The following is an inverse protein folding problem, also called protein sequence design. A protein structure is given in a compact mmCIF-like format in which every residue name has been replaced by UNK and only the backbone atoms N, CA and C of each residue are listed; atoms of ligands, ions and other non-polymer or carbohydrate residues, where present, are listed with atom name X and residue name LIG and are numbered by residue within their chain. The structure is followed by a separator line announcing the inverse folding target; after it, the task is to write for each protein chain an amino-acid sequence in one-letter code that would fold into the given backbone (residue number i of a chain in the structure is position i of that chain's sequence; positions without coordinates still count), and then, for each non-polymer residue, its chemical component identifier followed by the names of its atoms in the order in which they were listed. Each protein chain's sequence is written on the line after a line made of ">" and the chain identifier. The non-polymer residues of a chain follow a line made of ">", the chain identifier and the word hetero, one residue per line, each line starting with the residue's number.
data_IF_550777994101
#
_entry.id   IF_550777994101
#
_cell.length_a   1.000
_cell.length_b   1.000
_cell.length_c   1.000
_cell.angle_alpha   90.00
_cell.angle_beta   90.00
_cell.angle_gamma   90.00
#
_symmetry.space_group_name_H-M   'P 1'
#
loop_
_entity.id
_entity.type
_entity.pdbx_description
1 polymer ?
#
# COMPACT_ATOMS: atom_id res chain seq x y z
N UNK A 1 -11.26 -57.72 10.00
CA UNK A 1 -10.32 -56.89 9.10
C UNK A 1 -9.77 -55.63 10.03
N UNK A 2 -8.71 -55.54 10.21
CA UNK A 2 -8.24 -54.09 10.74
C UNK A 2 -9.22 -52.93 10.57
N UNK A 3 -9.77 -52.87 11.19
CA UNK A 3 -10.99 -51.38 11.21
C UNK A 3 -9.92 -50.37 10.69
N UNK A 4 -9.01 -49.89 11.19
CA UNK A 4 -8.23 -48.69 10.08
C UNK A 4 -7.43 -49.07 8.97
N UNK A 5 -7.61 -50.11 8.87
CA UNK A 5 -7.06 -50.53 7.63
C UNK A 5 -8.29 -50.56 6.48
N UNK A 6 -9.73 -51.07 7.22
CA UNK A 6 -10.78 -50.55 6.55
C UNK A 6 -11.36 -48.76 5.72
N UNK A 7 -10.88 -48.02 7.26
CA UNK A 7 -10.74 -46.57 6.92
C UNK A 7 -9.71 -46.14 6.02
N UNK A 8 -8.34 -46.66 5.49
CA UNK A 8 -7.84 -46.24 4.47
C UNK A 8 -8.26 -46.78 3.37
N UNK A 9 -8.82 -47.87 3.29
CA UNK A 9 -9.76 -48.16 1.99
C UNK A 9 -10.63 -47.54 1.73
N UNK A 10 -11.74 -46.96 2.19
CA UNK A 10 -12.64 -46.42 2.57
C UNK A 10 -12.80 -45.12 2.27
N UNK A 11 -11.17 -44.42 2.49
CA UNK A 11 -11.15 -42.73 2.19
C UNK A 11 -10.26 -42.49 1.02
N UNK A 12 -9.77 -44.11 0.31
CA UNK A 12 -9.13 -43.88 -0.98
C UNK A 12 -7.56 -43.54 -0.75
N UNK A 13 -7.07 -44.03 0.55
CA UNK A 13 -5.80 -43.52 1.31
C UNK A 13 -4.94 -44.80 0.90
N UNK A 14 -5.24 -45.74 0.09
CA UNK A 14 -4.61 -47.15 -0.30
C UNK A 14 -3.43 -46.75 -1.19
N UNK A 15 -2.53 -45.55 -1.49
CA UNK A 15 -1.66 -45.44 -2.19
C UNK A 15 -0.17 -45.40 -1.30
N UNK A 16 0.97 -45.87 -1.75
CA UNK A 16 2.25 -45.42 -1.18
C UNK A 16 2.53 -43.91 -1.25
N UNK A 17 3.16 -43.72 0.15
CA UNK A 17 3.17 -44.39 1.16
C UNK A 17 1.91 -44.14 2.52
N UNK A 18 0.88 -43.76 2.14
CA UNK A 18 -0.04 -43.99 3.24
C UNK A 18 -0.96 -45.04 3.63
N UNK A 19 -0.47 -46.33 2.84
CA UNK A 19 -0.96 -47.53 2.64
C UNK A 19 -0.11 -48.02 3.24
N UNK A 20 1.11 -47.78 4.46
CA UNK A 20 2.36 -48.52 5.36
C UNK A 20 1.28 -47.45 6.69
N UNK A 21 0.25 -46.27 6.79
CA UNK A 21 -0.29 -45.85 7.69
C UNK A 21 -0.54 -47.40 9.07
N UNK A 22 0.04 -47.13 10.25
CA UNK A 22 -0.31 -48.29 11.37
C UNK A 22 -1.02 -47.38 12.62
N UNK A 23 -2.29 -47.80 12.54
CA UNK A 23 -2.13 -47.20 13.72
C UNK A 23 -1.95 -47.40 14.87
N UNK A 24 -1.65 -46.80 15.87
CA UNK A 24 -0.68 -47.21 17.65
C UNK A 24 -1.70 -47.01 18.53
N UNK A 25 -2.55 -46.14 18.47
CA UNK A 25 -3.89 -45.73 19.38
C UNK A 25 -4.65 -44.54 18.88
N UNK A 26 -6.00 -44.69 19.56
CA UNK A 26 -7.06 -43.57 19.77
C UNK A 26 -7.14 -43.20 21.39
N UNK A 27 -6.91 -42.42 21.58
CA UNK A 27 -7.32 -41.57 22.42
C UNK A 27 -8.11 -40.84 23.18
N UNK A 28 -9.23 -40.79 23.92
CA UNK A 28 -10.30 -39.65 24.45
C UNK A 28 -9.95 -38.87 25.21
N UNK A 29 -10.20 -37.68 24.76
CA UNK A 29 -9.94 -36.27 25.37
C UNK A 29 -11.27 -35.81 26.04
N UNK A 30 -11.58 -36.61 27.65
CA UNK A 30 -12.38 -36.40 27.80
C UNK A 30 -13.08 -34.49 28.22
N UNK A 31 -11.89 -33.90 28.34
CA UNK A 31 -12.57 -32.49 28.54
C UNK A 31 -12.92 -31.71 27.41
N UNK A 32 -12.14 -31.75 26.28
CA UNK A 32 -12.40 -31.36 24.98
C UNK A 32 -13.57 -31.98 24.25
N UNK A 33 -13.51 -33.14 24.45
CA UNK A 33 -14.77 -34.13 23.50
C UNK A 33 -13.78 -34.75 21.93
N UNK A 34 -12.88 -34.33 22.25
CA UNK A 34 -12.05 -34.81 21.26
C UNK A 34 -11.37 -36.15 20.76
N UNK A 35 -11.02 -36.84 20.05
CA UNK A 35 -9.81 -37.63 19.84
C UNK A 35 -8.64 -37.69 19.21
N UNK A 36 -7.78 -38.12 20.30
CA UNK A 36 -6.39 -37.90 19.06
C UNK A 36 -5.95 -39.25 19.01
N UNK A 37 -5.50 -39.31 17.37
CA UNK A 37 -5.02 -40.45 17.01
C UNK A 37 -3.34 -40.56 16.80
N UNK A 38 -2.69 -41.51 17.22
CA UNK A 38 -1.54 -41.68 17.23
C UNK A 38 -0.99 -43.13 16.27
N UNK A 39 -0.38 -42.35 14.95
CA UNK A 39 -0.36 -43.11 13.49
C UNK A 39 0.88 -42.82 13.30
N UNK A 40 1.98 -44.30 12.72
CA UNK A 40 3.32 -44.50 12.65
C UNK A 40 3.36 -44.54 11.26
N UNK A 41 4.08 -44.18 10.27
CA UNK A 41 4.26 -43.88 8.98
C UNK A 41 5.91 -44.83 8.57
N UNK A 42 5.91 -45.68 7.48
CA UNK A 42 6.76 -46.31 7.04
C UNK A 42 7.93 -44.99 7.09
N UNK A 43 7.71 -44.17 5.57
CA UNK A 43 8.36 -43.06 4.71
C UNK A 43 7.60 -41.99 5.60
N UNK A 44 8.48 -40.22 5.10
CA UNK A 44 8.22 -39.08 5.23
C UNK A 44 7.59 -39.61 3.45
N UNK A 45 6.60 -38.72 3.43
CA UNK A 45 5.75 -38.57 2.02
C UNK A 45 5.83 -36.78 1.75
N UNK A 46 5.22 -36.26 0.69
CA UNK A 46 5.14 -35.08 0.22
C UNK A 46 4.36 -34.43 1.16
N UNK A 47 4.46 -33.28 1.78
CA UNK A 47 3.26 -32.19 2.28
C UNK A 47 1.99 -31.92 1.72
N UNK A 48 1.54 -32.23 -0.22
CA UNK A 48 0.28 -32.43 -0.45
C UNK A 48 -0.52 -33.74 0.24
N UNK A 49 0.42 -35.14 0.08
CA UNK A 49 -0.14 -36.28 0.39
C UNK A 49 -0.57 -35.86 1.90
N UNK A 50 0.17 -35.78 3.29
CA UNK A 50 -0.09 -35.43 4.19
C UNK A 50 -0.78 -34.75 4.92
N UNK A 51 -1.40 -32.95 4.04
CA UNK A 51 -2.23 -32.58 4.40
C UNK A 51 -3.45 -33.05 3.87
N UNK A 52 -3.63 -34.41 2.40
CA UNK A 52 -4.81 -34.94 1.74
C UNK A 52 -5.14 -35.88 3.49
N UNK A 53 -4.28 -36.67 3.90
CA UNK A 53 -4.68 -37.72 4.90
C UNK A 53 -5.00 -37.38 6.08
N UNK A 54 -4.51 -36.11 6.67
CA UNK A 54 -5.00 -34.83 7.76
C UNK A 54 -6.19 -34.63 7.37
N UNK A 55 -6.52 -34.29 6.13
CA UNK A 55 -7.58 -33.65 6.14
C UNK A 55 -8.80 -34.82 5.84
N UNK A 56 -8.56 -36.04 5.50
CA UNK A 56 -9.52 -37.21 5.37
C UNK A 56 -9.44 -37.73 7.12
N UNK A 57 -8.19 -38.14 7.40
CA UNK A 57 -8.76 -38.47 8.49
C UNK A 57 -9.91 -37.48 9.85
N UNK A 58 -9.31 -35.99 9.79
CA UNK A 58 -10.76 -35.36 10.41
C UNK A 58 -11.63 -35.56 9.79
N UNK A 59 -11.72 -35.35 8.44
CA UNK A 59 -13.31 -35.26 8.16
C UNK A 59 -13.80 -36.49 8.51
N UNK A 60 -13.13 -37.82 7.97
CA UNK A 60 -13.91 -39.44 8.70
C UNK A 60 -14.61 -39.35 9.83
N UNK A 61 -13.76 -39.08 10.74
CA UNK A 61 -14.14 -39.55 12.45
C UNK A 61 -14.92 -37.97 12.97
N UNK A 62 -14.73 -37.09 12.47
CA UNK A 62 -15.77 -36.00 12.65
C UNK A 62 -17.24 -36.21 12.68
N UNK A 63 -17.74 -36.26 13.84
CA UNK A 63 -19.11 -36.51 13.90
C UNK A 63 -19.54 -35.05 14.56
N UNK A 64 -20.56 -34.34 14.33
CA UNK A 64 -21.11 -33.12 14.78
C UNK A 64 -21.81 -33.67 16.05
N UNK A 65 -22.00 -32.86 17.03
CA UNK A 65 -22.65 -33.43 18.36
C UNK A 65 -22.01 -34.61 19.45
N UNK A 66 -21.07 -35.42 18.89
CA UNK A 66 -20.47 -36.84 19.07
C UNK A 66 -19.19 -36.37 19.25
N UNK A 67 -18.02 -35.91 18.15
CA UNK A 67 -16.81 -35.61 18.29
C UNK A 67 -16.41 -33.96 18.08
N UNK A 68 -16.17 -33.33 18.96
CA UNK A 68 -15.79 -32.18 18.99
C UNK A 68 -14.30 -31.60 18.29
N UNK A 69 -13.39 -32.29 17.96
CA UNK A 69 -12.00 -31.84 17.48
C UNK A 69 -11.33 -33.66 17.06
N UNK A 70 -10.64 -33.47 16.08
CA UNK A 70 -9.79 -34.69 15.61
C UNK A 70 -8.29 -34.11 15.78
N UNK A 71 -7.76 -34.65 16.35
CA UNK A 71 -6.30 -34.40 16.89
C UNK A 71 -5.50 -35.64 16.28
N UNK A 72 -4.15 -35.62 16.28
CA UNK A 72 -2.92 -36.61 15.54
C UNK A 72 -1.94 -36.17 16.45
N UNK A 73 -1.07 -37.72 16.32
CA UNK A 73 0.20 -37.42 16.48
C UNK A 73 0.84 -38.04 15.88
N UNK A 74 1.80 -37.74 14.65
CA UNK A 74 2.48 -38.79 13.84
C UNK A 74 3.86 -39.31 14.09
N UNK A 75 4.41 -40.64 13.85
CA UNK A 75 6.05 -40.85 13.66
C UNK A 75 5.86 -41.99 12.24
N UNK A 76 7.31 -41.51 12.37
CA UNK A 76 7.78 -42.33 11.07
C UNK A 76 9.37 -43.15 11.30
N UNK A 77 9.27 -44.57 11.10
CA UNK A 77 10.30 -45.22 11.15
C UNK A 77 11.27 -44.59 10.82
N UNK A 78 11.42 -44.06 9.81
CA UNK A 78 12.63 -42.99 8.84
C UNK A 78 12.21 -41.95 8.85
N UNK A 79 12.25 -40.75 9.70
CA UNK A 79 12.18 -39.23 9.63
C UNK A 79 12.95 -38.40 9.17
N UNK A 80 13.44 -39.07 8.19
CA UNK A 80 14.35 -38.15 7.38
C UNK A 80 13.55 -37.00 6.48
N UNK A 81 13.67 -35.83 6.70
CA UNK A 81 13.12 -34.68 5.71
C UNK A 81 14.10 -34.56 4.41
N UNK A 82 14.90 -34.90 4.16
CA UNK A 82 15.48 -35.24 2.66
C UNK A 82 14.98 -35.03 1.18
N UNK A 83 14.80 -33.70 0.76
CA UNK A 83 14.27 -33.76 -0.12
C UNK A 83 12.69 -32.50 0.23
N UNK A 84 12.25 -32.71 1.25
CA UNK A 84 11.12 -32.29 1.69
C UNK A 84 11.27 -31.25 2.75
N UNK A 85 12.48 -30.40 3.12
CA UNK A 85 12.61 -29.68 4.41
C UNK A 85 11.85 -28.60 3.99
N UNK A 86 12.38 -27.95 2.89
CA UNK A 86 11.67 -26.49 2.53
C UNK A 86 9.76 -26.82 2.59
N UNK A 87 9.03 -28.00 2.27
CA UNK A 87 8.10 -28.02 1.73
C UNK A 87 7.24 -28.03 3.14
N UNK A 88 7.98 -28.98 4.02
CA UNK A 88 7.47 -29.46 5.50
C UNK A 88 7.75 -27.81 6.14
N UNK A 89 8.34 -27.25 6.09
CA UNK A 89 8.89 -25.69 6.56
C UNK A 89 7.74 -25.05 6.59
N UNK A 90 7.00 -24.44 4.81
CA UNK A 90 6.19 -24.02 4.52
C UNK A 90 4.88 -24.36 5.18
N UNK A 91 4.61 -25.72 5.13
CA UNK A 91 3.06 -26.15 5.41
C UNK A 91 2.76 -25.68 6.99
N UNK A 92 3.84 -26.61 7.61
CA UNK A 92 3.87 -26.45 9.21
C UNK A 92 3.63 -25.16 9.86
N UNK A 93 4.65 -23.83 9.19
CA UNK A 93 4.79 -22.65 9.41
C UNK A 93 2.77 -21.68 9.55
N UNK A 94 2.23 -22.48 8.27
CA UNK A 94 0.72 -22.09 7.54
C UNK A 94 0.21 -22.53 8.64
N UNK A 95 0.19 -23.72 9.36
CA UNK A 95 -0.50 -24.81 10.22
C UNK A 95 -0.42 -24.21 11.89
N UNK A 96 0.79 -23.52 12.33
CA UNK A 96 1.24 -23.31 13.25
C UNK A 96 0.72 -22.11 13.56
N UNK A 97 0.29 -20.98 12.39
CA UNK A 97 -0.64 -19.50 12.30
C UNK A 97 -1.69 -19.59 12.67
N UNK A 98 -2.38 -20.77 12.46
CA UNK A 98 -3.80 -21.04 12.86
C UNK A 98 -3.95 -21.11 14.04
N UNK A 99 -3.28 -21.41 15.00
CA UNK A 99 -3.23 -21.18 16.18
C UNK A 99 -2.57 -20.02 16.80
N UNK A 100 -1.49 -19.55 16.11
CA UNK A 100 -0.49 -18.32 16.83
C UNK A 100 -0.39 -17.29 15.34
N UNK A 101 -0.99 -16.53 14.79
CA UNK A 101 -0.81 -15.87 13.88
C UNK A 101 0.84 -15.19 13.78
N UNK A 102 1.13 -14.93 14.79
CA UNK A 102 2.64 -13.68 14.01
C UNK A 102 3.46 -15.14 14.14
N UNK A 103 3.37 -16.56 14.09
CA UNK A 103 4.27 -17.31 13.36
C UNK A 103 4.41 -17.11 11.97
N UNK A 104 3.43 -16.67 11.35
CA UNK A 104 3.54 -16.40 10.03
C UNK A 104 5.20 -15.53 9.50
N UNK A 105 5.26 -14.81 10.50
CA UNK A 105 6.48 -13.80 10.02
C UNK A 105 8.22 -15.15 9.37
N UNK A 106 7.85 -16.68 10.10
CA UNK A 106 8.91 -17.40 9.32
C UNK A 106 8.83 -17.47 8.32
N UNK A 107 8.26 -17.24 7.13
CA UNK A 107 7.96 -17.28 5.58
C UNK A 107 8.90 -16.14 5.23
N UNK A 108 9.08 -15.21 5.84
CA UNK A 108 9.82 -14.28 5.40
C UNK A 108 11.40 -14.07 5.71
N UNK A 109 11.79 -15.64 6.27
CA UNK A 109 13.06 -15.03 6.74
C UNK A 109 13.73 -16.26 5.53
N UNK A 110 14.98 -15.74 5.49
CA UNK A 110 15.96 -17.13 4.65
C UNK A 110 16.54 -18.02 5.70
N UNK A 111 16.38 -19.02 5.82
CA UNK A 111 16.92 -19.83 6.51
C UNK A 111 17.64 -21.44 6.07
N UNK A 112 18.73 -21.97 6.30
CA UNK A 112 19.31 -22.85 6.47
C UNK A 112 19.11 -24.06 7.24
N UNK A 113 18.60 -25.51 6.36
CA UNK A 113 18.68 -26.73 6.90
C UNK A 113 19.90 -27.51 7.16
N UNK A 114 20.35 -27.70 8.39
CA UNK A 114 21.32 -28.54 8.73
C UNK A 114 21.42 -29.44 9.76
N UNK A 115 21.87 -31.05 9.98
CA UNK A 115 21.37 -31.29 11.26
C UNK A 115 20.35 -31.44 12.11
N UNK A 116 19.41 -31.55 11.20
CA UNK A 116 17.76 -31.28 11.88
C UNK A 116 17.67 -30.29 12.34
N UNK A 117 18.21 -29.34 11.86
CA UNK A 117 18.19 -27.70 13.09
C UNK A 117 18.04 -26.64 11.55
N UNK A 118 16.59 -25.94 11.88
CA UNK A 118 16.67 -24.67 11.48
C UNK A 118 17.00 -23.64 11.05
N UNK A 119 18.24 -23.03 10.67
CA UNK A 119 19.11 -22.09 11.07
C UNK A 119 18.40 -20.74 10.53
N UNK A 120 17.86 -19.70 10.81
CA UNK A 120 17.10 -18.84 10.64
C UNK A 120 18.08 -17.63 10.38
N UNK A 121 17.61 -16.45 9.31
CA UNK A 121 18.76 -15.70 9.49
C UNK A 121 18.34 -14.75 9.71
N UNK A 122 18.43 -13.87 10.59
CA UNK A 122 18.24 -12.75 11.46
C UNK A 122 18.67 -11.34 10.98
N UNK A 123 18.32 -10.19 11.64
CA UNK A 123 19.10 -8.99 11.98
C UNK A 123 19.51 -8.83 13.22
N UNK A 124 20.65 -7.74 13.65
CA UNK A 124 21.19 -7.80 14.99
C UNK A 124 19.85 -7.64 16.57
N UNK A 125 19.10 -7.02 15.28
CA UNK A 125 17.77 -6.36 16.35
C UNK A 125 16.71 -7.68 16.89
N UNK A 126 16.65 -8.91 15.53
CA UNK A 126 15.77 -9.38 15.57
C UNK A 126 15.48 -10.74 16.21
N UNK A 127 16.55 -10.69 17.10
CA UNK A 127 16.68 -12.08 17.90
C UNK A 127 16.16 -12.69 18.91
N UNK A 128 14.86 -11.49 18.71
CA UNK A 128 13.64 -12.08 20.24
C UNK A 128 12.57 -12.62 19.55
N UNK A 129 12.71 -13.40 18.60
CA UNK A 129 11.84 -14.41 17.42
C UNK A 129 12.40 -15.71 17.94
N UNK A 130 13.33 -15.97 18.72
CA UNK A 130 13.36 -17.17 19.01
C UNK A 130 12.48 -17.77 20.21
N UNK A 131 11.08 -16.52 21.33
CA UNK A 131 10.85 -16.81 21.63
C UNK A 131 9.56 -17.87 20.97
N UNK A 132 9.08 -17.67 19.77
CA UNK A 132 8.29 -18.57 19.40
C UNK A 132 8.88 -20.49 18.94
N UNK A 133 10.10 -20.28 18.59
CA UNK A 133 10.55 -21.48 18.49
C UNK A 133 10.03 -23.07 19.10
N UNK A 134 9.42 -22.72 20.75
CA UNK A 134 8.82 -23.96 21.40
C UNK A 134 7.74 -24.07 20.56
N UNK A 135 7.10 -23.03 20.39
CA UNK A 135 5.63 -23.36 19.18
C UNK A 135 5.68 -24.42 17.73
N UNK A 136 6.90 -23.70 17.46
CA UNK A 136 7.47 -24.15 15.72
C UNK A 136 7.51 -25.97 16.47
N UNK A 137 8.77 -26.01 17.53
CA UNK A 137 9.12 -27.12 18.20
C UNK A 137 8.15 -28.23 18.17
N UNK A 138 6.81 -27.59 18.22
CA UNK A 138 5.40 -28.92 19.17
C UNK A 138 5.08 -28.87 17.85
N UNK A 139 4.66 -28.12 17.18
CA UNK A 139 4.04 -28.11 16.02
C UNK A 139 4.88 -29.56 15.09
N UNK A 140 5.87 -29.37 14.54
CA UNK A 140 7.08 -30.36 13.86
C UNK A 140 6.98 -31.46 14.72
N UNK A 141 6.91 -31.64 16.01
CA UNK A 141 6.82 -32.65 16.92
C UNK A 141 5.63 -33.13 16.49
N UNK A 142 4.45 -32.51 16.84
CA UNK A 142 3.44 -33.27 16.35
C UNK A 142 3.18 -34.03 14.63
N UNK A 143 3.66 -33.52 13.82
CA UNK A 143 3.93 -33.85 12.69
C UNK A 143 5.10 -35.36 12.22
N UNK A 144 6.05 -36.00 13.90
CA UNK A 144 6.55 -36.74 13.60
C UNK A 144 7.83 -35.95 13.28
N UNK A 145 8.12 -34.53 13.55
CA UNK A 145 9.88 -34.25 13.14
C UNK A 145 10.29 -33.91 14.39
N UNK A 146 11.33 -34.54 15.00
CA UNK A 146 12.40 -33.60 16.20
C UNK A 146 13.03 -33.04 15.30
N UNK A 147 12.91 -31.86 15.20
CA UNK A 147 13.46 -31.03 14.90
C UNK A 147 14.02 -29.47 15.82
N UNK A 148 14.93 -28.86 15.58
CA UNK A 148 15.23 -27.79 16.37
C UNK A 148 15.43 -26.09 15.62
N UNK A 149 15.38 -25.42 15.94
CA UNK A 149 15.34 -23.99 15.33
C UNK A 149 16.78 -23.13 16.13
N UNK A 150 17.62 -22.68 15.44
CA UNK A 150 18.55 -21.51 15.60
C UNK A 150 18.74 -20.29 15.05
N UNK A 151 19.25 -19.44 15.32
CA UNK A 151 19.44 -17.96 14.32
C UNK A 151 20.70 -17.97 13.82
N UNK A 152 21.13 -17.10 12.91
CA UNK A 152 22.28 -17.10 12.53
C UNK A 152 22.12 -15.34 12.10
N UNK A 153 23.17 -14.26 12.92
CA UNK A 153 22.65 -13.40 12.88
C UNK A 153 23.84 -12.92 12.04
N UNK A 154 23.12 -11.98 10.75
CA UNK A 154 23.76 -11.28 9.80
C UNK A 154 24.52 -10.28 9.88
N UNK A 155 25.64 -9.79 10.31
CA UNK A 155 26.59 -8.38 10.50
C UNK A 155 26.55 -7.54 9.37
N UNK A 156 25.81 -7.91 8.22
CA UNK A 156 26.26 -7.42 6.90
C UNK A 156 24.84 -6.73 6.50
N UNK A 157 23.61 -6.71 7.55
CA UNK A 157 22.17 -5.88 7.09
C UNK A 157 22.21 -5.12 7.81
N UNK A 158 22.52 -3.80 7.34
CA UNK A 158 22.17 -2.45 8.38
C UNK A 158 20.77 -2.21 8.85
N UNK A 159 20.78 -2.62 10.23
CA UNK A 159 19.70 -2.47 11.21
C UNK A 159 19.09 -1.09 10.13
N UNK A 160 17.72 -1.25 10.33
CA UNK A 160 16.35 0.09 10.28
C UNK A 160 16.38 1.18 10.67
N UNK A 161 16.94 0.57 11.99
CA UNK A 161 17.05 1.80 13.21
C UNK A 161 18.59 2.81 12.81
N UNK A 162 19.71 2.10 12.41
CA UNK A 162 21.03 3.06 12.23
C UNK A 162 20.81 3.95 10.49
N UNK A 163 19.98 3.00 9.89
CA UNK A 163 19.64 3.71 8.55
C UNK A 163 18.61 5.20 8.64
N UNK A 164 17.86 4.54 9.87
CA UNK A 164 16.56 6.00 10.25
C UNK A 164 17.52 6.89 11.30
N UNK A 165 18.58 6.22 12.16
CA UNK A 165 19.50 7.53 12.99
C UNK A 165 20.48 8.23 11.86
N UNK A 166 20.76 7.88 10.74
CA UNK A 166 21.52 8.57 10.19
C UNK A 166 20.78 9.30 9.00
N UNK A 167 20.00 9.02 8.76
CA UNK A 167 18.72 10.19 7.99
C UNK A 167 18.61 11.00 8.69
N UNK A 168 18.17 10.85 10.11
CA UNK A 168 17.76 11.99 11.18
C UNK A 168 19.25 12.99 11.46
N UNK A 169 20.31 12.37 11.81
CA UNK A 169 21.43 13.15 11.45
C UNK A 169 21.69 14.05 10.35
N UNK A 170 21.64 13.46 8.97
CA UNK A 170 22.06 13.92 7.98
C UNK A 170 21.16 15.15 8.02
N UNK A 171 20.13 14.69 8.12
CA UNK A 171 19.18 15.72 7.76
C UNK A 171 19.43 16.97 9.22
N UNK A 172 19.94 16.97 10.22
CA UNK A 172 19.84 18.33 10.97
C UNK A 172 21.13 18.73 11.42
N UNK A 173 22.03 17.97 10.41
CA UNK A 173 23.19 19.14 10.07
C UNK A 173 23.30 19.95 8.85
N UNK A 174 22.57 19.40 7.98
CA UNK A 174 21.86 20.03 6.65
C UNK A 174 21.09 21.25 7.03
N UNK A 175 20.00 21.04 8.30
CA UNK A 175 19.63 22.19 8.49
C UNK A 175 20.28 23.40 9.42
N UNK A 176 21.62 22.71 10.27
CA UNK A 176 22.27 23.87 10.55
C UNK A 176 22.81 24.44 10.44
N UNK A 177 23.69 23.89 8.81
CA UNK A 177 24.49 24.71 8.23
C UNK A 177 23.78 25.73 7.04
N UNK A 178 22.16 25.51 7.25
CA UNK A 178 21.21 26.71 6.64
C UNK A 178 20.86 27.75 7.29
N UNK A 179 21.63 27.84 8.39
CA UNK A 179 21.10 29.28 9.07
C UNK A 179 22.25 30.73 9.01
N UNK A 180 21.94 31.55 8.21
CA UNK A 180 22.49 32.64 8.13
C UNK A 180 21.84 33.46 9.46
N UNK A 181 23.29 33.92 10.49
CA UNK A 181 23.22 35.12 11.42
C UNK A 181 22.82 36.12 10.94
N UNK A 182 20.90 36.34 11.31
CA UNK A 182 20.59 38.09 10.83
C UNK A 182 21.79 39.15 11.40
N UNK A 183 21.75 40.03 10.60
CA UNK A 183 22.87 41.38 11.04
C UNK A 183 21.73 42.18 10.01
N UNK A 184 20.95 42.92 11.86
CA UNK A 184 20.18 44.03 11.04
C UNK A 184 20.23 45.39 10.16
N UNK A 185 20.41 45.82 9.14
CA UNK A 185 20.67 47.18 8.52
C UNK A 185 19.44 47.68 8.08
N UNK A 186 19.46 48.88 8.53
CA UNK A 186 18.47 49.98 8.26
C UNK A 186 19.19 50.61 6.92
N UNK A 187 18.38 50.98 6.41
CA UNK A 187 17.91 52.53 5.51
C UNK A 187 16.65 52.24 4.22
N UNK A 188 15.73 53.48 4.62
CA UNK A 188 14.94 54.01 3.90
C UNK A 188 15.86 54.35 2.43
N UNK A 189 14.73 54.10 1.23
CA UNK A 189 14.67 55.06 -0.42
C UNK A 189 14.00 54.35 -1.31
N UNK A 190 12.41 55.09 -1.72
CA UNK A 190 11.55 54.19 -2.47
C UNK A 190 12.81 55.29 -4.11
N UNK A 191 12.44 54.70 -4.78
CA UNK A 191 13.15 55.03 -6.10
C UNK A 191 11.95 54.79 -7.23
N UNK A 192 11.13 55.54 -7.59
CA UNK A 192 10.54 55.68 -8.70
C UNK A 192 10.78 55.69 -9.99
N UNK A 193 10.34 55.42 -11.00
CA UNK A 193 11.17 55.21 -12.31
C UNK A 193 9.75 55.70 -13.11
N UNK A 194 9.92 57.14 -13.80
CA UNK A 194 8.08 57.21 -14.48
C UNK A 194 8.68 56.06 -16.01
N UNK A 195 7.46 55.61 -16.69
CA UNK A 195 7.41 55.03 -17.55
C UNK A 195 6.80 55.87 -19.06
N UNK A 196 7.47 55.52 -20.35
CA UNK A 196 6.95 56.68 -21.15
C UNK A 196 5.69 55.91 -22.12
N UNK A 197 4.84 54.56 -21.64
CA UNK A 197 3.83 54.15 -21.91
C UNK A 197 3.17 53.21 -20.82
N UNK A 198 2.28 53.25 -20.45
CA UNK A 198 1.68 52.30 -19.59
C UNK A 198 1.28 50.91 -19.84
N UNK A 199 2.21 49.50 -19.64
CA UNK A 199 1.76 48.08 -19.73
C UNK A 199 0.24 48.15 -19.11
N UNK A 200 -0.53 47.64 -20.36
CA UNK A 200 -1.63 47.09 -19.61
C UNK A 200 -1.86 45.98 -18.61
N UNK A 201 -2.74 45.99 -18.03
CA UNK A 201 -2.80 44.86 -16.69
C UNK A 201 -3.34 43.64 -16.94
N UNK A 202 -3.04 42.58 -17.36
CA UNK A 202 -3.63 41.69 -17.48
C UNK A 202 -3.72 40.44 -16.85
N UNK A 203 -4.58 39.32 -17.13
CA UNK A 203 -4.22 38.10 -16.19
C UNK A 203 -3.80 37.57 -16.96
N UNK A 204 -2.72 36.02 -16.20
CA UNK A 204 -1.99 35.34 -16.95
C UNK A 204 -2.83 34.56 -17.85
N UNK A 205 -4.04 34.04 -18.23
CA UNK A 205 -4.61 33.35 -18.88
C UNK A 205 -4.88 34.38 -20.13
N UNK A 206 -4.47 35.78 -20.54
CA UNK A 206 -4.77 36.43 -21.74
C UNK A 206 -3.33 36.28 -22.31
N UNK A 207 -2.30 36.34 -21.50
CA UNK A 207 -1.38 35.97 -22.34
C UNK A 207 -0.79 34.77 -23.14
N UNK A 208 -0.84 34.40 -25.01
CA UNK A 208 -1.07 33.86 -25.96
C UNK A 208 0.31 32.91 -25.01
N UNK A 209 -0.56 31.49 -25.67
CA UNK A 209 0.29 30.14 -25.14
C UNK A 209 1.29 29.97 -26.10
N UNK A 210 1.07 30.14 -27.18
CA UNK A 210 1.75 29.46 -28.84
C UNK A 210 2.47 30.77 -29.25
N UNK A 211 3.52 30.20 -29.83
CA UNK A 211 4.31 31.15 -31.12
C UNK A 211 3.50 31.93 -32.15
N UNK A 212 2.29 31.03 -32.66
CA UNK A 212 1.07 31.80 -33.70
C UNK A 212 0.16 32.69 -32.72
N UNK A 213 -0.30 32.34 -31.78
CA UNK A 213 -0.78 33.57 -30.70
C UNK A 213 -0.30 34.27 -30.54
N UNK A 214 1.00 34.12 -30.34
CA UNK A 214 2.28 35.29 -30.05
C UNK A 214 1.87 36.08 -31.61
N UNK A 215 2.17 35.86 -32.70
CA UNK A 215 2.70 36.37 -33.82
C UNK A 215 1.06 36.96 -34.02
N UNK A 216 0.05 36.37 -34.05
CA UNK A 216 -1.30 37.06 -34.28
C UNK A 216 -1.36 38.47 -33.42
N UNK A 217 -1.13 38.23 -31.85
CA UNK A 217 -1.51 39.25 -31.16
C UNK A 217 -0.33 40.70 -31.60
N UNK A 218 0.64 40.50 -31.67
CA UNK A 218 1.87 41.06 -32.50
C UNK A 218 1.24 42.32 -33.24
N UNK A 219 0.95 41.11 -34.48
CA UNK A 219 0.07 41.72 -35.64
C UNK A 219 -1.31 42.67 -35.48
N UNK A 220 -2.00 42.51 -34.12
CA UNK A 220 -3.35 43.14 -34.03
C UNK A 220 -3.16 43.97 -32.68
N UNK A 221 -2.06 44.06 -32.07
CA UNK A 221 -1.75 45.20 -31.02
C UNK A 221 -0.47 45.59 -31.34
N UNK A 222 0.80 45.41 -32.54
CA UNK A 222 1.67 46.13 -32.23
C UNK A 222 2.92 45.75 -31.64
N UNK A 223 2.40 45.14 -30.24
CA UNK A 223 3.37 44.70 -29.09
C UNK A 223 2.87 43.73 -28.59
N UNK A 224 4.11 42.98 -28.07
CA UNK A 224 4.29 41.61 -26.84
C UNK A 224 4.34 42.14 -26.06
N UNK A 225 4.05 42.75 -24.90
CA UNK A 225 4.60 43.77 -23.69
C UNK A 225 3.24 43.27 -22.91
N UNK A 226 3.68 42.86 -21.97
CA UNK A 226 2.29 42.67 -20.79
C UNK A 226 2.80 43.08 -19.60
N UNK A 227 1.58 43.05 -18.68
CA UNK A 227 2.39 43.23 -17.13
C UNK A 227 0.95 42.71 -16.13
N UNK A 228 1.39 41.39 -15.51
CA UNK A 228 0.90 40.69 -14.80
C UNK A 228 1.74 40.82 -13.42
N UNK A 229 0.02 40.74 -12.33
CA UNK A 229 0.34 40.21 -11.40
C UNK A 229 0.19 38.81 -10.64
N UNK A 230 1.46 38.32 -10.09
CA UNK A 230 1.15 36.76 -9.16
C UNK A 230 2.09 36.46 -8.21
N UNK A 231 1.37 35.22 -7.86
CA UNK A 231 2.39 34.70 -6.45
C UNK A 231 3.33 33.91 -6.88
N UNK A 232 4.64 33.65 -6.45
CA UNK A 232 5.73 33.07 -6.82
C UNK A 232 5.62 31.39 -6.11
N UNK A 233 5.78 30.41 -6.93
CA UNK A 233 5.38 29.58 -6.47
C UNK A 233 6.59 28.27 -6.18
N UNK A 234 7.69 28.74 -7.76
CA UNK A 234 8.84 27.98 -7.64
C UNK A 234 9.69 28.99 -7.88
N UNK A 235 11.24 28.89 -7.92
CA UNK A 235 12.55 29.88 -8.08
C UNK A 235 13.70 28.61 -8.36
N UNK A 236 13.90 28.90 -9.18
CA UNK A 236 15.12 27.99 -10.26
C UNK A 236 16.35 29.21 -10.56
N UNK A 237 17.32 29.43 -9.81
CA UNK A 237 18.30 29.87 -10.04
C UNK A 237 19.76 28.97 -10.81
N UNK A 238 19.98 29.77 -11.95
CA UNK A 238 21.19 28.93 -12.66
C UNK A 238 22.27 30.31 -12.84
N UNK A 239 23.08 29.93 -11.99
CA UNK A 239 24.61 30.82 -12.03
C UNK A 239 25.42 30.17 -13.83
N UNK A 240 25.88 31.45 -14.32
CA UNK A 240 26.76 30.93 -15.47
C UNK A 240 27.65 32.03 -15.42
N UNK A 241 28.90 31.45 -16.36
CA UNK A 241 30.31 32.47 -16.22
C UNK A 241 30.43 33.64 -16.58
N UNK A 242 29.27 34.64 -16.77
CA UNK A 242 28.66 35.60 -16.75
C UNK A 242 27.67 36.42 -16.63
N UNK A 243 26.77 35.27 -15.93
CA UNK A 243 25.45 36.26 -15.73
C UNK A 243 24.84 35.16 -15.02
N UNK A 244 23.48 35.54 -14.45
CA UNK A 244 23.09 34.47 -13.31
C UNK A 244 21.53 34.70 -14.02
N UNK A 245 21.20 33.34 -14.51
CA UNK A 245 19.62 33.11 -14.78
C UNK A 245 18.51 32.30 -13.57
N UNK A 246 17.54 33.88 -13.79
CA UNK A 246 16.80 33.26 -12.89
C UNK A 246 15.49 32.61 -13.40
N UNK A 247 14.50 31.97 -13.58
CA UNK A 247 13.32 31.82 -13.73
C UNK A 247 12.21 31.57 -12.28
N UNK A 248 11.67 32.76 -12.24
CA UNK A 248 10.41 32.72 -11.17
C UNK A 248 9.22 31.71 -12.01
N UNK A 249 8.49 30.41 -11.61
CA UNK A 249 7.18 30.38 -11.98
C UNK A 249 6.15 31.34 -10.76
N UNK A 250 5.23 32.08 -11.84
CA UNK A 250 4.48 32.68 -10.63
C UNK A 250 3.10 32.40 -11.71
N UNK A 251 2.06 32.57 -10.13
CA UNK A 251 0.92 31.92 -10.84
C UNK A 251 -0.42 33.20 -10.08
N UNK A 252 -1.62 32.86 -11.15
CA UNK A 252 -2.26 33.88 -10.32
C UNK A 252 -4.17 32.76 -10.19
N UNK A 253 -5.30 33.40 -9.97
CA UNK A 253 -6.17 32.60 -10.36
C UNK A 253 -6.80 32.04 -10.95
N UNK A 254 -5.94 32.23 -12.38
CA UNK A 254 -6.41 31.51 -13.14
C UNK A 254 -5.11 30.76 -14.13
N UNK A 255 -3.96 31.28 -14.22
CA UNK A 255 -2.87 30.76 -15.00
C UNK A 255 -1.41 30.59 -14.20
N UNK A 256 -0.67 30.12 -14.65
CA UNK A 256 0.86 30.07 -14.54
C UNK A 256 1.63 30.09 -15.52
N UNK A 257 2.52 31.06 -15.45
CA UNK A 257 3.75 31.45 -16.19
C UNK A 257 4.95 31.44 -15.53
N UNK A 258 6.43 31.06 -16.45
CA UNK A 258 7.66 31.25 -16.22
C UNK A 258 7.98 32.71 -16.73
N UNK A 259 8.61 33.31 -15.59
CA UNK A 259 9.32 34.87 -15.82
C UNK A 259 10.54 34.79 -15.99
N UNK A 260 11.28 34.76 -17.16
CA UNK A 260 12.50 33.94 -16.99
C UNK A 260 13.36 35.33 -17.53
N UNK A 261 15.02 35.87 -16.72
CA UNK A 261 15.39 36.69 -17.33
C UNK A 261 16.89 36.35 -16.83
N UNK A 262 18.00 37.02 -17.83
CA UNK A 262 19.71 36.64 -17.73
C UNK A 262 19.85 38.14 -16.92
N UNK A 263 20.32 37.99 -15.58
CA UNK A 263 20.91 39.20 -15.30
C UNK A 263 22.76 39.26 -15.24
N UNK A 264 22.99 40.20 -15.49
CA UNK A 264 24.74 40.65 -15.43
C UNK A 264 24.78 41.69 -14.54
N UNK A 265 23.84 42.39 -13.81
CA UNK A 265 24.40 43.86 -12.89
C UNK A 265 24.04 42.88 -11.59
N UNK A 266 25.53 43.40 -10.34
CA UNK A 266 24.87 42.50 -9.13
C UNK A 266 23.56 43.23 -8.36
N UNK A 267 23.51 44.57 -9.13
CA UNK A 267 22.38 45.05 -7.84
C UNK A 267 20.43 44.32 -8.48
N UNK A 268 20.36 44.22 -9.64
CA UNK A 268 19.37 43.70 -10.25
C UNK A 268 19.33 41.90 -9.65
N UNK A 269 20.67 41.36 -9.47
CA UNK A 269 20.67 39.54 -8.89
C UNK A 269 20.63 40.03 -7.48
N UNK A 270 20.91 40.67 -6.44
CA UNK A 270 20.18 40.89 -5.34
C UNK A 270 19.18 40.93 -5.15
N UNK A 271 18.35 42.06 -5.91
CA UNK A 271 16.61 42.11 -5.89
C UNK A 271 16.22 40.91 -6.34
N UNK A 272 16.62 39.94 -7.19
CA UNK A 272 15.59 38.63 -7.45
C UNK A 272 16.27 37.77 -6.39
N UNK A 273 17.58 38.07 -5.85
CA UNK A 273 17.66 36.89 -4.81
C UNK A 273 16.46 37.50 -3.33
N UNK A 274 16.21 38.27 -3.54
CA UNK A 274 14.76 39.11 -2.50
C UNK A 274 13.67 38.53 -2.50
N UNK A 275 13.28 37.95 -3.72
CA UNK A 275 12.43 37.34 -3.75
C UNK A 275 12.22 35.92 -3.30
N UNK A 276 11.27 35.36 -2.64
CA UNK A 276 10.80 34.23 -1.94
C UNK A 276 9.58 33.83 -2.45
N UNK A 277 9.64 32.01 -2.62
CA UNK A 277 8.24 31.66 -2.69
C UNK A 277 6.95 32.22 -1.98
N UNK A 278 6.33 32.54 -2.26
CA UNK A 278 5.05 33.07 -1.82
C UNK A 278 4.69 34.45 -1.88
N UNK A 279 6.27 35.06 -2.14
CA UNK A 279 5.96 36.68 -2.29
C UNK A 279 4.81 36.65 -3.61
N UNK A 280 4.12 37.95 -3.74
CA UNK A 280 3.55 38.38 -4.72
C UNK A 280 4.41 39.20 -5.62
N UNK A 281 4.52 39.36 -7.15
CA UNK A 281 5.51 40.05 -7.61
C UNK A 281 4.45 40.42 -8.86
N UNK A 282 4.49 42.03 -9.03
CA UNK A 282 4.21 42.54 -10.60
C UNK A 282 5.30 42.61 -11.26
N UNK A 283 5.15 42.40 -12.77
CA UNK A 283 6.07 42.29 -13.33
C UNK A 283 5.73 42.88 -14.90
N UNK A 284 6.51 43.79 -15.39
CA UNK A 284 6.30 44.15 -16.79
C UNK A 284 7.48 43.80 -17.88
N UNK A 285 6.85 42.87 -18.91
CA UNK A 285 7.74 42.20 -19.77
C UNK A 285 7.34 41.67 -21.21
N UNK A 286 8.17 40.98 -21.90
CA UNK A 286 8.13 40.99 -22.78
C UNK A 286 7.51 38.82 -23.49
N UNK A 287 6.32 38.85 -24.05
CA UNK A 287 6.14 37.32 -23.85
C UNK A 287 6.83 36.95 -24.83
N UNK A 288 7.52 35.74 -24.96
CA UNK A 288 8.74 35.31 -25.98
C UNK A 288 8.35 33.96 -25.88
N UNK A 289 8.14 33.32 -26.99
CA UNK A 289 8.15 31.82 -27.25
C UNK A 289 9.52 30.93 -27.13
N UNK A 290 9.68 30.25 -25.79
CA UNK A 290 10.95 29.92 -25.52
C UNK A 290 11.10 28.02 -26.46
N UNK A 291 11.76 27.88 -26.93
CA UNK A 291 12.04 26.65 -27.95
C UNK A 291 12.43 25.60 -27.42
N UNK A 292 13.60 25.92 -26.27
CA UNK A 292 13.84 25.18 -25.27
C UNK A 292 12.92 24.00 -24.12
N UNK A 293 12.59 24.87 -23.73
CA UNK A 293 11.08 24.74 -22.75
C UNK A 293 9.86 24.12 -23.83
N UNK A 294 9.49 24.87 -25.09
CA UNK A 294 8.49 24.83 -25.90
C UNK A 294 7.05 25.45 -25.14
N UNK A 295 7.81 26.49 -24.34
CA UNK A 295 6.33 27.05 -24.12
C UNK A 295 6.57 28.96 -24.24
N UNK A 296 5.55 29.61 -23.76
CA UNK A 296 5.89 30.96 -23.81
C UNK A 296 5.90 31.53 -22.49
N UNK A 297 7.16 32.16 -22.35
CA UNK A 297 8.06 33.06 -21.17
C UNK A 297 7.97 34.10 -21.28
N UNK A 298 7.37 35.03 -20.07
CA UNK A 298 7.83 36.46 -19.88
C UNK A 298 8.86 36.44 -19.50
N UNK A 299 10.38 37.71 -20.42
CA UNK A 299 10.78 38.23 -20.13
C UNK A 299 10.80 39.36 -19.68
N UNK A 300 10.96 39.48 -18.32
CA UNK A 300 10.62 40.46 -17.19
C UNK A 300 11.39 42.11 -17.85
N UNK A 301 11.31 43.16 -18.07
CA UNK A 301 12.11 44.51 -18.46
C UNK A 301 11.98 45.12 -17.01
N UNK A 302 10.96 44.71 -16.22
CA UNK A 302 11.17 45.36 -14.49
C UNK A 302 9.96 44.77 -14.10
N UNK A 303 10.58 44.55 -12.59
CA UNK A 303 9.53 43.22 -11.72
C UNK A 303 9.67 44.01 -10.13
N UNK A 304 8.94 44.35 -9.47
CA UNK A 304 8.89 44.37 -8.26
C UNK A 304 8.26 43.65 -7.36
N UNK A 305 8.54 43.71 -6.04
CA UNK A 305 7.56 42.98 -4.77
C UNK A 305 6.30 44.12 -5.20
N UNK A 306 5.25 43.15 -4.70
CA UNK A 306 4.38 44.34 -4.10
C UNK A 306 3.65 43.58 -3.13
N UNK A 307 2.80 44.49 -2.44
CA UNK A 307 2.53 44.08 -0.77
C UNK A 307 1.30 43.05 -1.15
N UNK A 308 1.20 42.57 -0.56
CA UNK A 308 0.31 40.89 -0.66
C UNK A 308 -1.26 41.53 -0.56
N UNK A 309 -2.03 41.37 -1.70
CA UNK A 309 -3.60 41.86 -0.50
C UNK A 309 -3.69 40.98 0.17
N UNK A 310 -4.50 41.47 1.56
CA UNK A 310 -4.34 40.78 2.25
C UNK A 310 -5.11 39.50 2.02
N UNK A 311 -4.57 38.16 2.04
CA UNK A 311 -5.27 37.14 1.62
C UNK A 311 -6.45 37.02 2.49
N UNK A 312 -7.71 36.86 1.55
CA UNK A 312 -9.10 36.91 2.22
C UNK A 312 -9.18 35.47 2.78
N UNK A 313 -8.50 34.83 3.93
CA UNK A 313 -8.54 33.49 4.21
C UNK A 313 -9.70 33.85 4.90
N UNK A 314 -10.64 32.27 4.21
CA UNK A 314 -11.81 32.10 5.01
C UNK A 314 -11.88 32.11 6.05
N UNK A 315 -12.49 32.15 6.97
CA UNK A 315 -12.42 32.87 8.81
C UNK A 315 -14.05 32.13 8.61
N UNK A 316 -13.60 31.37 10.32
CA UNK A 316 -14.75 31.19 11.00
C UNK A 316 -14.95 31.74 11.83
N UNK A 317 -16.20 32.15 11.78
CA UNK A 317 -16.69 33.62 12.65
C UNK A 317 -18.09 33.44 13.75
N UNK A 318 -18.31 31.91 13.62
CA UNK A 318 -19.32 31.24 14.57
C UNK A 318 -18.47 31.20 15.97
N UNK A 319 -20.15 31.99 16.90
CA UNK A 319 -19.33 31.65 18.13
C UNK A 319 -19.64 30.32 18.69
N UNK A 320 -20.42 29.29 18.16
CA UNK A 320 -19.95 27.79 18.47
C UNK A 320 -19.08 27.24 17.83
N UNK A 321 -17.88 26.86 17.92
CA UNK A 321 -17.22 26.12 16.44
C UNK A 321 -17.62 24.70 16.32
N UNK A 322 -18.01 24.54 14.97
CA UNK A 322 -17.87 23.12 14.58
C UNK A 322 -17.19 22.30 14.58
N UNK A 323 -17.25 21.30 15.09
CA UNK A 323 -16.58 19.82 14.75
C UNK A 323 -16.77 19.22 13.45
N UNK A 324 -15.71 19.28 12.80
CA UNK A 324 -15.55 18.25 11.07
C UNK A 324 -15.70 17.10 11.79
N UNK A 325 -16.85 15.94 11.03
CA UNK A 325 -16.57 14.30 11.32
C UNK A 325 -16.27 13.41 10.50
N UNK A 326 -16.14 13.98 9.14
CA UNK A 326 -15.67 13.70 8.01
C UNK A 326 -14.72 14.31 7.27
N UNK A 327 -13.10 13.64 7.14
CA UNK A 327 -12.05 14.61 6.14
C UNK A 327 -11.30 13.46 5.64
N UNK A 328 -11.04 13.21 4.31
CA UNK A 328 -9.58 12.87 3.61
C UNK A 328 -8.90 13.97 3.44
N UNK A 329 -7.97 13.08 3.83
CA UNK A 329 -6.68 13.86 3.68
C UNK A 329 -5.47 13.22 2.07
N UNK A 330 -4.69 13.42 1.40
CA UNK A 330 -3.99 13.01 0.20
C UNK A 330 -3.14 11.32 0.61
N UNK A 331 -3.53 10.94 2.11
CA UNK A 331 -3.50 9.47 2.33
C UNK A 331 -4.53 8.77 1.77
N UNK A 332 -5.66 9.66 1.16
CA UNK A 332 -6.98 8.67 0.44
C UNK A 332 -6.21 8.61 -0.94
N UNK A 333 -6.18 7.62 -1.10
CA UNK A 333 -5.86 7.56 -3.12
C UNK A 333 -6.91 7.91 -4.14
N UNK A 334 -6.37 8.78 -4.96
CA UNK A 334 -7.29 9.19 -5.60
C UNK A 334 -8.20 9.99 -5.49
N UNK A 335 -8.40 10.28 -4.33
CA UNK A 335 -9.79 11.34 -3.55
C UNK A 335 -9.79 12.65 -3.04
N UNK A 336 -8.46 12.83 -2.34
CA UNK A 336 -8.18 13.89 -1.88
C UNK A 336 -6.80 14.31 -1.95
N UNK A 337 -6.71 15.88 -1.87
CA UNK A 337 -5.17 16.50 -2.07
C UNK A 337 -4.59 16.90 -1.20
N UNK A 338 -5.24 17.13 0.12
CA UNK A 338 -4.67 18.36 0.67
C UNK A 338 -3.86 17.37 2.25
N UNK A 339 -2.97 18.03 2.47
CA UNK A 339 -2.07 17.23 3.47
C UNK A 339 -2.52 17.56 4.94
N UNK A 340 -2.39 16.43 5.59
CA UNK A 340 -3.29 16.81 7.05
C UNK A 340 -2.50 17.40 8.25
N UNK A 341 -1.64 17.96 8.06
CA UNK A 341 -0.75 19.41 8.45
C UNK A 341 -1.39 20.81 8.51
N UNK A 342 -2.03 20.70 6.86
CA UNK A 342 -2.65 22.29 6.78
C UNK A 342 -3.84 21.96 7.38
N UNK A 343 -4.59 20.94 6.93
CA UNK A 343 -6.15 20.48 7.78
C UNK A 343 -5.87 20.87 9.21
N UNK A 344 -4.96 20.72 10.22
CA UNK A 344 -4.49 20.97 11.17
C UNK A 344 -4.43 22.64 11.78
N UNK A 345 -3.73 22.93 10.85
CA UNK A 345 -2.89 24.43 10.54
C UNK A 345 -4.59 25.19 10.92
N UNK A 346 -5.50 24.75 10.00
CA UNK A 346 -6.57 25.53 9.36
C UNK A 346 -7.19 25.91 10.12
N UNK A 347 -7.94 24.16 10.44
CA UNK A 347 -8.83 23.94 11.81
C UNK A 347 -8.42 24.51 13.00
N UNK A 348 -7.07 24.49 13.93
CA UNK A 348 -6.95 25.13 14.32
C UNK A 348 -7.11 27.20 14.27
N UNK A 349 -6.51 27.65 13.66
CA UNK A 349 -6.87 28.80 13.30
C UNK A 349 -8.82 29.46 13.43
N UNK A 350 -8.90 28.59 12.81
CA UNK A 350 -10.21 28.46 12.99
C UNK A 350 -11.03 28.68 14.86
N UNK A 351 -10.14 27.74 15.27
CA UNK A 351 -10.82 27.64 16.96
C UNK A 351 -11.59 26.65 16.95
N UNK A 352 -11.37 25.03 16.22
CA UNK A 352 -12.10 24.28 16.33
C UNK A 352 -11.72 23.35 17.16
N UNK A 353 -12.65 22.96 18.31
CA UNK A 353 -12.17 22.62 19.56
C UNK A 353 -11.97 21.05 19.19
N UNK A 354 -12.06 20.13 17.72
CA UNK A 354 -11.93 18.67 17.72
C UNK A 354 -11.89 18.67 16.33
N UNK A 355 -11.58 17.59 15.45
CA UNK A 355 -12.27 17.05 14.37
C UNK A 355 -11.90 15.03 14.06
N UNK A 356 -12.49 14.99 13.49
CA UNK A 356 -12.06 13.48 12.29
C UNK A 356 -11.28 13.57 11.15
N UNK A 357 -10.23 12.58 11.50
CA UNK A 357 -10.18 11.99 10.06
C UNK A 357 -10.35 10.74 9.63
N UNK A 358 -11.13 10.48 8.08
CA UNK A 358 -11.72 9.35 8.08
C UNK A 358 -11.33 8.89 6.52
N UNK A 359 -10.09 8.68 6.60
CA UNK A 359 -9.20 8.29 5.02
C UNK A 359 -9.73 6.80 5.01
N UNK A 360 -9.65 6.73 3.22
CA UNK A 360 -10.46 5.66 2.78
C UNK A 360 -9.26 4.76 2.64
N UNK A 361 -10.44 3.48 3.35
CA UNK A 361 -9.58 2.38 3.09
C UNK A 361 -8.44 2.36 3.92
N UNK A 362 -8.12 2.91 4.50
CA UNK A 362 -6.83 3.05 5.53
C UNK A 362 -6.73 4.24 6.14
N UNK A 363 -5.52 3.93 7.28
CA UNK A 363 -5.62 4.99 8.24
C UNK A 363 -4.01 5.44 8.19
N UNK A 364 -3.27 5.50 6.87
CA UNK A 364 -1.97 5.93 6.79
C UNK A 364 -1.66 7.36 7.09
N UNK A 365 -2.00 8.47 7.36
CA UNK A 365 -2.48 9.83 7.97
C UNK A 365 -1.82 10.03 9.28
N UNK A 366 -2.16 8.75 9.84
CA UNK A 366 -2.25 8.67 11.65
C UNK A 366 -0.61 8.94 12.19
N UNK A 367 0.30 8.61 11.90
CA UNK A 367 1.71 9.17 11.87
C UNK A 367 1.69 11.02 11.65
N UNK A 368 1.89 11.45 10.72
CA UNK A 368 1.49 12.51 10.60
C UNK A 368 0.59 13.40 11.05
N UNK A 369 -0.35 12.48 11.53
CA UNK A 369 -1.12 13.77 12.54
C UNK A 369 -0.55 13.55 13.64
N UNK A 370 -0.37 12.98 14.51
CA UNK A 370 0.12 12.88 15.86
C UNK A 370 1.57 13.53 15.82
N UNK A 371 2.47 13.81 14.56
CA UNK A 371 3.76 14.96 14.31
C UNK A 371 2.69 16.47 14.32
N UNK A 372 1.94 16.82 13.57
CA UNK A 372 0.84 17.49 13.34
C UNK A 372 0.45 18.17 14.96
N UNK A 373 0.10 17.33 15.36
CA UNK A 373 -0.39 18.05 16.84
C UNK A 373 0.36 18.40 18.20
N UNK A 374 1.76 17.79 17.33
CA UNK A 374 2.33 18.48 18.49
C UNK A 374 2.27 19.74 19.33
N UNK A 375 2.36 20.52 20.50
CA UNK A 375 2.08 21.86 20.93
C UNK A 375 0.71 22.27 20.51
N UNK A 376 -0.69 21.57 20.25
CA UNK A 376 -1.48 22.08 19.36
C UNK A 376 -2.46 21.58 20.24
N UNK A 377 -3.56 22.13 20.74
CA UNK A 377 -5.11 22.24 21.86
C UNK A 377 -6.35 21.43 20.93
N UNK A 378 -6.38 21.26 19.79
CA UNK A 378 -7.62 20.67 18.76
C UNK A 378 -7.17 19.05 19.23
N UNK A 379 -8.12 18.59 19.21
CA UNK A 379 -8.69 17.31 19.76
C UNK A 379 -8.67 16.18 18.34
N UNK A 380 -8.11 15.51 17.96
CA UNK A 380 -8.19 14.17 16.79
C UNK A 380 -9.13 13.54 17.33
N UNK A 381 -10.02 12.97 16.17
CA UNK A 381 -10.74 12.06 16.38
C UNK A 381 -10.09 10.63 15.54
N UNK A 382 -9.54 9.51 16.01
CA UNK A 382 -9.50 8.98 14.92
C UNK A 382 -10.47 7.93 14.10
N UNK A 383 -10.97 8.29 12.90
CA UNK A 383 -11.37 7.40 12.27
C UNK A 383 -10.83 6.56 10.45
N UNK A 384 -12.25 5.84 10.17
CA UNK A 384 -11.72 5.40 9.03
C UNK A 384 -12.99 5.56 8.09
N UNK A 385 -13.29 5.71 6.78
CA UNK A 385 -13.99 5.59 5.92
C UNK A 385 -13.82 4.23 5.64
N UNK A 386 -14.71 2.94 5.31
CA UNK A 386 -14.46 1.35 4.80
C UNK A 386 -15.65 1.21 3.95
N UNK A 387 -15.37 0.95 2.71
CA UNK A 387 -17.00 -0.42 1.82
C UNK A 387 -16.60 -0.79 3.28
N UNK A 388 -18.48 -0.83 3.24
CA UNK A 388 -19.04 -2.03 4.04
C UNK A 388 -19.79 -2.89 2.92
N UNK A 389 -19.36 -4.42 3.02
CA UNK A 389 -20.09 -4.90 1.93
C UNK A 389 -21.30 -5.92 3.28
N UNK A 390 -22.36 -5.47 2.62
CA UNK A 390 -23.31 -6.77 3.50
C UNK A 390 -23.67 -8.14 3.06
N UNK A 391 -22.76 -9.29 4.00
CA UNK A 391 -22.72 -10.46 3.39
C UNK A 391 -23.87 -11.29 3.69
N UNK A 392 -24.88 -10.91 4.62
CA UNK A 392 -26.23 -11.34 4.50
C UNK A 392 -27.41 -10.55 3.54
N UNK A 393 -26.84 -9.55 2.76
CA UNK A 393 -27.63 -9.33 1.48
C UNK A 393 -27.27 -9.81 0.47
N UNK A 394 -25.89 -10.34 -0.01
CA UNK A 394 -24.91 -10.79 -1.18
C UNK A 394 -25.60 -12.27 -1.65
N UNK A 395 -26.60 -12.34 -2.08
CA UNK A 395 -27.57 -13.72 -2.24
C UNK A 395 -26.71 -14.21 -3.56
N UNK A 396 -26.00 -15.19 -3.05
CA UNK A 396 -25.04 -15.78 -4.59
C UNK A 396 -25.89 -17.35 -4.12
N UNK A 397 -26.50 -17.88 -3.17
CA UNK A 397 -27.74 -18.77 -3.40
C UNK A 397 -28.80 -18.63 -2.47
N UNK A 398 -29.69 -19.36 -2.74
CA UNK A 398 -30.69 -19.12 -1.38
C UNK A 398 -30.32 -19.91 -0.11
N UNK A 399 -30.49 -18.98 0.98
CA UNK A 399 -30.28 -19.78 2.24
C UNK A 399 -30.81 -20.87 2.54
N UNK A 400 -30.08 -21.92 2.38
CA UNK A 400 -30.66 -22.94 3.09
C UNK A 400 -30.94 -23.16 4.58
N UNK A 401 -31.84 -23.23 5.12
CA UNK A 401 -31.76 -22.26 6.69
C UNK A 401 -31.81 -24.16 7.54
N UNK A 402 -31.17 -25.39 6.84
CA UNK A 402 -31.05 -26.36 7.46
C UNK A 402 -29.74 -26.82 7.53
N UNK A 403 -28.48 -27.19 8.31
CA UNK A 403 -27.56 -28.11 8.12
C UNK A 403 -27.90 -29.61 8.01
N UNK A 404 -27.12 -29.93 6.60
CA UNK A 404 -27.24 -31.03 6.47
C UNK A 404 -25.74 -31.66 5.48
N UNK A 405 -25.72 -33.06 5.86
CA UNK A 405 -24.47 -33.85 5.42
C UNK A 405 -24.57 -33.21 4.32
N UNK A 406 -23.63 -32.63 3.53
CA UNK A 406 -22.93 -32.48 2.21
C UNK A 406 -23.02 -34.29 1.50
N UNK A 407 -22.60 -35.04 2.51
CA UNK A 407 -22.23 -36.29 1.93
C UNK A 407 -23.51 -37.22 1.76
N UNK A 408 -24.74 -36.84 2.44
CA UNK A 408 -25.92 -37.58 1.63
C UNK A 408 -27.00 -36.59 0.61
N UNK A 409 -26.19 -35.87 0.80
CA UNK A 409 -27.22 -34.57 -0.60
C UNK A 409 -26.63 -34.61 -2.01
N UNK A 410 -27.70 -34.31 -2.65
CA UNK A 410 -27.63 -34.55 -4.51
C UNK A 410 -27.43 -33.41 -4.44
N UNK A 411 -26.15 -32.91 -5.29
CA UNK A 411 -25.64 -31.13 -5.88
C UNK A 411 -25.20 -31.36 -7.04
N UNK A 412 -25.13 -30.34 -7.63
CA UNK A 412 -24.49 -30.15 -8.85
C UNK A 412 -23.35 -29.08 -8.49
N UNK A 413 -21.88 -29.58 -9.14
CA UNK A 413 -21.03 -28.58 -9.24
C UNK A 413 -20.57 -28.21 -10.21
N UNK A 414 -20.68 -26.47 -10.49
CA UNK A 414 -20.14 -25.90 -11.59
C UNK A 414 -18.82 -26.04 -12.23
N UNK A 415 -18.41 -26.20 -12.88
CA UNK A 415 -17.22 -25.46 -13.41
C UNK A 415 -16.83 -24.78 -14.72
N UNK A 416 -16.35 -23.72 -14.06
CA UNK A 416 -16.35 -22.97 -15.50
C UNK A 416 -14.67 -22.33 -15.78
N UNK A 417 -14.89 -21.96 -17.53
CA UNK A 417 -13.37 -21.61 -17.90
C UNK A 417 -13.86 -19.93 -18.18
N UNK A 418 -12.92 -19.28 -18.28
CA UNK A 418 -12.93 -17.93 -18.52
C UNK A 418 -12.28 -17.60 -19.51
N UNK A 419 -12.25 -16.17 -20.17
CA UNK A 419 -11.57 -15.55 -20.61
C UNK A 419 -10.27 -14.99 -19.94
N UNK A 420 -9.76 -15.43 -18.79
CA UNK A 420 -8.89 -14.95 -18.01
C UNK A 420 -8.64 -14.86 -16.34
N UNK A 421 -8.48 -14.42 -15.69
CA UNK A 421 -8.40 -14.56 -14.07
C UNK A 421 -9.44 -13.48 -13.36
N UNK A 422 -9.79 -12.55 -13.88
CA UNK A 422 -10.53 -11.59 -12.95
C UNK A 422 -11.98 -11.76 -13.55
N UNK A 423 -12.47 -12.33 -12.12
CA UNK A 423 -14.18 -12.05 -12.06
C UNK A 423 -14.86 -11.26 -12.31
N UNK A 424 -14.16 -9.51 -12.26
CA UNK A 424 -15.03 -8.61 -12.84
C UNK A 424 -15.02 -8.16 -14.13
N UNK A 425 -13.84 -8.46 -15.01
CA UNK A 425 -13.57 -8.59 -16.55
C UNK A 425 -13.39 -9.25 -17.50
N UNK A 426 -13.67 -10.59 -17.16
CA UNK A 426 -13.62 -11.78 -18.19
C UNK A 426 -14.23 -12.79 -18.41
N UNK A 427 -14.83 -13.31 -19.38
CA UNK A 427 -16.19 -13.63 -19.59
C UNK A 427 -15.72 -15.12 -19.53
N UNK A 428 -16.97 -15.94 -19.79
CA UNK A 428 -17.35 -17.07 -19.46
C UNK A 428 -17.20 -18.10 -20.86
N UNK A 429 -16.10 -18.89 -21.12
CA UNK A 429 -15.94 -19.75 -22.76
C UNK A 429 -16.09 -21.22 -22.50
N UNK A 430 -16.69 -21.77 -21.14
CA UNK A 430 -17.27 -22.71 -21.04
C UNK A 430 -18.04 -23.20 -19.60
N UNK A 431 -18.79 -23.75 -19.86
CA UNK A 431 -19.84 -24.34 -18.62
C UNK A 431 -19.74 -25.93 -18.73
N UNK A 432 -19.17 -26.43 -17.70
CA UNK A 432 -19.21 -27.94 -16.98
C UNK A 432 -20.22 -27.97 -15.74
N UNK A 433 -21.20 -28.83 -15.86
CA UNK A 433 -21.91 -29.06 -14.57
C UNK A 433 -21.98 -30.82 -14.17
N UNK A 434 -21.49 -30.61 -12.86
CA UNK A 434 -21.34 -32.69 -12.59
C UNK A 434 -22.96 -32.77 -11.66
N UNK A 435 -23.42 -33.70 -11.94
CA UNK A 435 -24.09 -34.00 -10.52
C UNK A 435 -23.40 -35.13 -9.52
N UNK A 436 -23.48 -34.35 -8.41
CA UNK A 436 -22.97 -35.87 -7.54
C UNK A 436 -24.17 -35.87 -6.28
N UNK A 437 -23.93 -37.53 -6.38
CA UNK A 437 -24.53 -37.89 -5.18
C UNK A 437 -23.63 -38.66 -4.26
N UNK A 438 -23.65 -38.88 -3.16
CA UNK A 438 -23.18 -39.63 -2.01
C UNK A 438 -21.32 -39.53 -2.59
N UNK A 439 -21.11 -38.74 -2.62
CA UNK A 439 -19.46 -38.29 -3.24
C UNK A 439 -19.32 -38.88 -4.65
N UNK A 440 -20.51 -39.68 -5.43
CA UNK A 440 -19.98 -39.90 -6.72
C UNK A 440 -20.26 -39.07 -7.79
N UNK A 441 -19.83 -38.76 -8.79
CA UNK A 441 -19.93 -38.32 -9.73
C UNK A 441 -21.11 -38.65 -10.93
N UNK A 442 -22.28 -38.20 -11.43
CA UNK A 442 -23.20 -38.72 -11.88
C UNK A 442 -23.16 -38.11 -13.46
N UNK A 443 -24.35 -37.99 -13.70
CA UNK A 443 -24.35 -37.20 -14.95
C UNK A 443 -23.84 -35.61 -15.09
N UNK A 444 -23.46 -35.38 -16.50
CA UNK A 444 -22.33 -34.35 -16.54
C UNK A 444 -22.97 -33.53 -17.64
N UNK A 445 -22.93 -32.31 -17.64
CA UNK A 445 -23.39 -31.09 -18.90
C UNK A 445 -21.97 -30.44 -19.26
N UNK A 446 -21.74 -30.17 -20.39
CA UNK A 446 -20.69 -29.59 -20.95
C UNK A 446 -21.08 -28.35 -22.39
N UNK A 447 -21.12 -27.79 -22.00
CA UNK A 447 -21.25 -26.64 -23.65
C UNK A 447 -20.15 -24.89 -23.54
N UNK A 448 -19.35 -25.11 -24.71
CA UNK A 448 -18.96 -23.74 -25.16
C UNK A 448 -19.55 -22.93 -25.24
N UNK A 449 -19.06 -21.50 -24.78
CA UNK A 449 -19.82 -20.12 -24.86
C UNK A 449 -18.71 -19.65 -25.75
N UNK A 450 -19.41 -18.66 -26.83
CA UNK A 450 -18.47 -17.62 -27.33
C UNK A 450 -18.40 -16.27 -27.01
N UNK A 451 -17.54 -16.10 -26.50
CA UNK A 451 -17.38 -14.64 -25.58
C UNK A 451 -17.59 -13.51 -26.79
N UNK A 452 -17.41 -13.55 -28.07
CA UNK A 452 -17.38 -12.87 -28.94
C UNK A 452 -15.58 -12.13 -29.29
N UNK A 453 -15.01 -12.65 -28.30
CA UNK A 453 -13.38 -12.30 -28.07
C UNK A 453 -12.17 -13.12 -28.15
N UNK A 454 -10.76 -12.37 -28.73
CA UNK A 454 -9.81 -13.16 -28.87
C UNK A 454 -9.84 -13.58 -27.36
N UNK A 455 -9.24 -14.74 -26.97
CA UNK A 455 -8.57 -15.79 -26.04
C UNK A 455 -7.05 -14.73 -26.11
N UNK A 456 -6.75 -14.85 -25.22
CA UNK A 456 -4.95 -14.68 -24.67
C UNK A 456 -4.66 -16.05 -24.89
N UNK A 457 -2.86 -15.99 -25.41
CA UNK A 457 -2.02 -17.29 -25.21
C UNK A 457 -2.35 -17.94 -24.38
N UNK A 458 -2.08 -17.12 -23.36
CA UNK A 458 -1.75 -17.39 -21.75
C UNK A 458 -3.10 -18.57 -21.06
N UNK A 459 -3.93 -18.40 -21.86
CA UNK A 459 -5.23 -18.71 -21.30
C UNK A 459 -5.71 -20.24 -22.50
N UNK A 460 -5.48 -20.10 -23.74
CA UNK A 460 -5.36 -20.97 -24.70
C UNK A 460 -4.35 -22.31 -24.32
N UNK A 461 -3.18 -21.85 -23.24
CA UNK A 461 -2.51 -22.69 -22.76
C UNK A 461 -2.57 -24.19 -21.68
N UNK A 462 -3.88 -23.28 -20.73
CA UNK A 462 -4.54 -24.16 -19.74
C UNK A 462 -5.48 -24.20 -19.74
N UNK A 463 -6.13 -23.80 -20.68
CA UNK A 463 -7.51 -24.20 -21.26
C UNK A 463 -7.61 -25.19 -22.77
#
# INVERSE_FOLDING_TARGET
>A
MDKFKLFLEQAQLNIKPLDTATLNSVTVKKNSGGLLFDITFDEVMSPPLMSSFINQLQTFFFKPGIVKSIDFVFSFKNPNLNGYEKAYYDMLIIKASEKFSPILMFKNYNYEFKDNTYFIHVEKDSVSIKKYFPLLKDEFLKHGFKVNFDVIVNENIQSVKEQVERHIQEHAETLMSLTPKKEEVILDKKVTFQFKHKPEEVKIEEIPTTQYGLDKYKNEKGHLNFQIEGEVFKIDKRELSRSTLFTFSVFDETDAINVRRFFTQEKDIQLANDIKVGDVISVSGTAEYDNYIKDVVLTPRAFNKIARPEKKERMDRAKDKRIEFSLHTKMSPMDAVTSIEDYVNTLESWGHEAFAITDRNGVYAYPDLVKSLKGKKIKPIYGVELNYVNDYEFKITTDYHEDFPLKDATYVVFDLETTGFSHTRDKIIEIAAYKIQNGIIGEAFETFVNPKEKLSENIKRIT
#
